data_IF_852730111511
#
_entry.id   IF_852730111511
#
_cell.length_a   1.000
_cell.length_b   1.000
_cell.length_c   1.000
_cell.angle_alpha   90.00
_cell.angle_beta   90.00
_cell.angle_gamma   90.00
#
_symmetry.space_group_name_H-M   'P 1'
#
loop_
_entity.id
_entity.type
_entity.pdbx_description
1 polymer ?
#
# COMPACT_ATOMS: atom_id res chain seq x y z
N UNK A 1 15.88 2.26 -37.56
CA UNK A 1 16.33 2.96 -36.57
C UNK A 1 16.31 3.08 -35.38
N UNK A 2 15.95 2.63 -34.72
CA UNK A 2 15.42 2.08 -33.10
C UNK A 2 16.57 1.79 -32.41
N UNK A 3 17.51 0.99 -32.81
CA UNK A 3 18.93 0.50 -32.36
C UNK A 3 19.90 1.74 -32.49
N UNK A 4 19.93 2.67 -33.17
CA UNK A 4 20.50 4.03 -33.36
C UNK A 4 20.17 4.96 -31.89
N UNK A 5 19.03 4.77 -32.08
CA UNK A 5 17.89 5.55 -30.96
C UNK A 5 18.67 5.36 -29.55
N UNK A 6 18.26 4.04 -29.51
CA UNK A 6 19.13 3.12 -28.19
C UNK A 6 20.29 3.19 -27.73
N UNK A 7 21.26 2.77 -28.90
CA UNK A 7 22.80 3.90 -28.31
C UNK A 7 23.02 5.04 -27.69
N UNK A 8 22.06 6.27 -28.93
CA UNK A 8 22.13 7.60 -28.03
C UNK A 8 21.91 8.22 -26.86
N UNK A 9 20.27 7.12 -26.34
CA UNK A 9 19.63 7.30 -25.22
C UNK A 9 21.10 6.71 -24.30
N UNK A 10 21.41 5.62 -24.41
CA UNK A 10 22.51 5.05 -23.36
C UNK A 10 23.91 5.99 -23.24
N UNK A 11 24.47 6.55 -24.42
CA UNK A 11 25.54 7.24 -24.19
C UNK A 11 24.88 8.82 -23.25
N UNK A 12 23.78 9.59 -23.34
CA UNK A 12 23.35 10.31 -22.95
C UNK A 12 23.26 10.20 -21.71
N UNK A 13 22.58 9.46 -21.00
CA UNK A 13 22.37 8.91 -19.76
C UNK A 13 23.44 8.63 -19.03
N UNK A 14 24.90 7.50 -19.73
CA UNK A 14 26.29 7.93 -18.96
C UNK A 14 27.18 8.87 -19.09
N UNK A 15 26.60 10.05 -19.93
CA UNK A 15 27.11 11.40 -19.32
C UNK A 15 26.52 12.44 -18.54
N UNK A 16 24.84 12.09 -18.36
CA UNK A 16 24.18 12.57 -17.36
C UNK A 16 24.93 12.31 -16.31
N UNK A 17 25.09 10.88 -15.70
CA UNK A 17 25.67 10.37 -14.70
C UNK A 17 27.11 10.77 -14.39
N UNK A 18 28.03 10.91 -15.33
CA UNK A 18 29.42 11.33 -15.54
C UNK A 18 29.14 13.02 -14.52
N UNK A 19 28.38 13.78 -15.39
CA UNK A 19 28.12 15.14 -14.65
C UNK A 19 27.45 15.22 -13.27
N UNK A 20 26.73 14.11 -13.06
CA UNK A 20 25.78 14.22 -11.41
C UNK A 20 27.38 14.00 -10.71
N UNK A 21 28.14 12.51 -10.79
CA UNK A 21 29.52 12.50 -9.76
C UNK A 21 30.80 13.64 -9.94
N UNK A 22 30.37 14.82 -10.83
CA UNK A 22 31.58 15.65 -10.67
C UNK A 22 31.03 16.79 -10.09
N UNK A 23 29.26 16.99 -9.65
CA UNK A 23 28.73 17.63 -8.66
C UNK A 23 28.85 17.15 -7.44
N UNK A 24 29.09 15.58 -7.32
CA UNK A 24 29.36 15.33 -5.98
C UNK A 24 30.34 15.46 -5.32
N UNK A 25 31.43 15.58 -5.79
CA UNK A 25 32.96 16.02 -5.95
C UNK A 25 32.86 17.67 -5.36
N UNK A 26 32.22 18.38 -5.76
CA UNK A 26 31.82 19.42 -5.10
C UNK A 26 31.70 20.16 -3.51
N UNK A 27 30.33 19.16 -3.51
CA UNK A 27 29.42 19.06 -2.38
C UNK A 27 30.07 18.36 -0.90
N UNK A 28 31.03 17.14 -0.75
CA UNK A 28 31.69 16.20 -0.22
C UNK A 28 32.82 17.17 0.52
N UNK A 29 32.72 17.52 1.69
CA UNK A 29 33.77 17.88 2.90
C UNK A 29 32.76 17.56 4.12
N UNK A 30 32.74 16.23 4.19
CA UNK A 30 32.39 15.60 5.48
C UNK A 30 31.76 14.13 5.46
N UNK A 31 32.88 13.12 5.90
CA UNK A 31 32.28 11.93 5.83
C UNK A 31 32.76 10.80 5.05
N UNK A 32 34.38 10.32 5.72
CA UNK A 32 35.28 9.55 4.54
C UNK A 32 34.94 8.40 4.52
N UNK A 33 34.54 8.08 5.81
CA UNK A 33 33.80 6.60 5.96
C UNK A 33 32.58 5.82 4.95
N UNK A 34 31.73 7.18 5.28
CA UNK A 34 29.96 6.87 4.50
C UNK A 34 30.87 6.91 2.97
N UNK A 35 31.16 8.12 2.22
CA UNK A 35 31.86 8.17 0.78
C UNK A 35 32.64 6.73 0.35
N UNK A 36 33.14 6.37 1.61
CA UNK A 36 33.88 4.89 0.73
C UNK A 36 33.25 3.50 0.66
N UNK A 37 32.18 3.21 1.12
CA UNK A 37 30.56 2.59 1.45
C UNK A 37 30.07 3.25 0.51
N UNK A 38 29.85 3.80 0.13
CA UNK A 38 28.59 4.48 -1.07
C UNK A 38 29.62 4.40 -2.59
N UNK A 39 31.19 5.09 -2.90
CA UNK A 39 31.84 4.71 -3.60
C UNK A 39 32.01 3.27 -3.94
N UNK A 40 32.22 2.53 -2.96
CA UNK A 40 32.22 0.86 -3.62
C UNK A 40 31.17 0.47 -3.86
N UNK A 41 29.79 0.60 -3.34
CA UNK A 41 28.27 0.08 -3.62
C UNK A 41 28.44 0.75 -5.24
N UNK A 42 28.60 2.12 -5.56
CA UNK A 42 28.25 2.52 -6.84
C UNK A 42 29.88 1.75 -7.92
N UNK A 43 30.57 1.72 -7.45
CA UNK A 43 31.49 0.77 -8.39
C UNK A 43 31.48 -0.66 -8.48
N UNK A 44 30.71 -1.42 -7.25
CA UNK A 44 30.29 -2.35 -8.08
C UNK A 44 29.06 -2.84 -8.41
N UNK A 45 28.14 -1.83 -8.67
CA UNK A 45 27.32 -1.42 -9.63
C UNK A 45 26.90 -1.64 -10.44
N UNK A 46 28.48 -0.24 -11.50
CA UNK A 46 28.66 -0.24 -12.25
C UNK A 46 29.51 -1.60 -13.37
N UNK A 47 30.09 -2.01 -12.81
CA UNK A 47 31.01 -3.38 -12.87
C UNK A 47 29.55 -4.50 -13.37
N UNK A 48 29.15 -4.73 -12.26
CA UNK A 48 28.04 -5.59 -12.36
C UNK A 48 27.17 -4.96 -14.09
N UNK A 49 26.67 -4.17 -14.16
CA UNK A 49 26.23 -3.34 -15.42
C UNK A 49 27.32 -3.92 -16.86
N UNK A 50 28.13 -3.18 -16.41
CA UNK A 50 29.25 -3.82 -17.70
C UNK A 50 29.39 -5.12 -17.82
N UNK A 51 29.41 -5.88 -17.04
CA UNK A 51 29.78 -7.46 -17.18
C UNK A 51 28.30 -7.95 -17.69
N UNK A 52 27.24 -7.53 -17.25
CA UNK A 52 25.72 -8.46 -18.07
C UNK A 52 25.53 -7.31 -19.68
N UNK A 53 26.06 -6.30 -19.90
CA UNK A 53 25.92 -5.78 -21.11
C UNK A 53 26.96 -6.43 -21.88
N UNK A 54 27.95 -7.01 -22.01
CA UNK A 54 28.60 -8.50 -22.55
C UNK A 54 28.05 -9.50 -22.71
N UNK A 55 26.78 -10.13 -21.98
CA UNK A 55 26.32 -11.14 -21.76
C UNK A 55 24.26 -10.99 -23.01
N UNK A 56 24.33 -9.52 -23.54
CA UNK A 56 22.73 -9.63 -23.76
C UNK A 56 22.65 -10.01 -25.47
N UNK A 57 21.96 -11.05 -25.05
CA UNK A 57 21.09 -11.86 -26.16
C UNK A 57 19.88 -11.51 -25.94
N UNK A 58 18.44 -11.25 -26.95
CA UNK A 58 17.13 -11.00 -26.71
C UNK A 58 16.41 -10.74 -25.68
N UNK A 59 16.70 -10.43 -24.36
CA UNK A 59 15.76 -11.12 -23.35
C UNK A 59 16.46 -9.28 -22.74
N UNK A 60 16.90 -8.46 -23.45
CA UNK A 60 17.51 -7.28 -22.55
C UNK A 60 16.51 -6.10 -21.75
N UNK A 61 15.70 -6.06 -22.67
CA UNK A 61 14.93 -4.91 -22.48
C UNK A 61 14.03 -4.86 -20.44
N UNK A 62 13.75 -6.22 -20.44
CA UNK A 62 13.03 -6.42 -19.42
C UNK A 62 13.83 -6.10 -17.96
N UNK A 63 15.39 -7.01 -17.98
CA UNK A 63 15.78 -6.83 -17.24
C UNK A 63 16.17 -5.26 -16.91
N UNK A 64 16.94 -4.53 -17.84
CA UNK A 64 17.36 -3.26 -17.53
C UNK A 64 15.96 -1.99 -16.96
N UNK A 65 14.80 -2.48 -17.48
CA UNK A 65 13.67 -1.75 -16.59
C UNK A 65 13.54 -2.11 -14.70
N UNK A 66 13.88 -3.23 -14.54
CA UNK A 66 13.89 -3.42 -13.60
C UNK A 66 15.01 -3.13 -12.32
N UNK A 67 15.95 -3.16 -13.27
CA UNK A 67 17.40 -2.61 -12.59
C UNK A 67 17.48 -0.69 -12.97
N UNK A 68 16.71 0.12 -13.20
CA UNK A 68 16.27 1.30 -13.41
C UNK A 68 15.13 1.17 -11.99
N UNK A 69 14.57 0.53 -11.63
CA UNK A 69 13.41 0.41 -9.97
C UNK A 69 14.57 0.26 -9.58
N UNK A 70 15.33 -0.66 -9.41
CA UNK A 70 16.09 -1.05 -8.22
C UNK A 70 17.48 0.41 -7.94
N UNK A 71 17.98 1.25 -8.92
CA UNK A 71 18.45 1.98 -8.43
C UNK A 71 17.78 3.59 -8.56
N UNK A 72 16.28 3.90 -8.64
CA UNK A 72 15.30 4.61 -7.81
C UNK A 72 15.38 4.20 -7.02
N UNK A 73 14.92 2.82 -5.92
CA UNK A 73 15.00 2.95 -4.63
C UNK A 73 16.11 3.31 -3.60
N UNK A 74 17.38 3.12 -4.25
CA UNK A 74 18.44 2.64 -3.43
C UNK A 74 18.77 4.35 -3.21
N UNK A 75 18.39 5.23 -4.40
CA UNK A 75 18.74 6.84 -4.62
C UNK A 75 17.67 7.91 -3.48
N UNK A 76 16.56 7.28 -3.09
CA UNK A 76 15.29 7.81 -2.00
C UNK A 76 15.57 7.62 -0.70
N UNK A 77 16.32 6.27 -0.51
CA UNK A 77 16.86 6.18 0.87
C UNK A 77 17.92 6.86 1.55
N UNK A 78 18.46 7.27 0.38
CA UNK A 78 19.25 8.42 0.84
C UNK A 78 19.23 9.57 1.51
N UNK A 79 18.09 10.15 0.83
CA UNK A 79 17.38 11.87 0.77
C UNK A 79 16.69 12.42 1.54
N UNK A 80 16.00 11.54 2.43
CA UNK A 80 15.25 11.72 3.86
C UNK A 80 15.49 11.96 5.10
N UNK A 81 15.55 13.12 5.45
CA UNK A 81 15.65 13.13 7.06
C UNK A 81 14.04 13.22 7.61
N UNK A 82 14.08 12.63 8.88
CA UNK A 82 12.89 12.89 9.87
C UNK A 82 11.59 13.09 9.69
N UNK A 83 10.91 12.18 9.48
CA UNK A 83 9.55 11.94 9.71
C UNK A 83 9.20 10.85 10.02
N UNK A 84 8.60 9.72 10.92
CA UNK A 84 8.42 8.17 11.04
C UNK A 84 8.49 7.51 10.04
N UNK A 85 9.35 6.47 9.79
CA UNK A 85 9.78 5.99 8.66
C UNK A 85 9.08 4.38 9.12
N UNK A 86 7.57 4.78 7.98
CA UNK A 86 7.43 3.34 8.01
C UNK A 86 8.07 2.43 7.10
N UNK A 87 8.71 0.90 7.31
CA UNK A 87 8.96 0.32 6.50
C UNK A 87 8.34 0.03 5.29
N UNK A 88 9.31 -0.76 3.99
CA UNK A 88 8.67 -0.52 3.05
C UNK A 88 8.37 -2.29 3.11
N UNK A 89 6.99 -2.70 2.31
CA UNK A 89 6.16 -3.96 2.19
C UNK A 89 6.93 -4.58 0.88
N UNK A 90 7.45 -5.91 1.33
CA UNK A 90 7.89 -6.85 0.18
C UNK A 90 7.21 -7.07 -1.01
N UNK A 91 8.02 -7.70 -2.06
CA UNK A 91 7.01 -7.28 -3.32
C UNK A 91 5.92 -8.79 -3.60
N UNK A 92 6.67 -9.82 -2.49
CA UNK A 92 5.91 -10.90 -1.89
C UNK A 92 4.37 -10.82 -1.57
N UNK A 93 4.26 -9.76 -0.46
CA UNK A 93 3.06 -9.11 0.27
C UNK A 93 2.09 -8.65 -0.76
N UNK A 94 2.90 -7.82 -2.11
CA UNK A 94 1.75 -6.87 -2.79
C UNK A 94 1.61 -8.06 -3.87
N UNK A 95 2.19 -8.52 -4.28
CA UNK A 95 1.81 -9.59 -5.29
C UNK A 95 0.06 -10.63 -4.82
N UNK A 96 -0.04 -10.41 -3.55
CA UNK A 96 -1.37 -11.08 -3.01
C UNK A 96 -2.09 -10.08 -3.33
N UNK A 97 -2.33 -8.48 -3.20
CA UNK A 97 -3.23 -7.50 -2.93
C UNK A 97 -4.86 -7.59 -3.22
N UNK A 98 -4.91 -8.22 -4.99
CA UNK A 98 -6.04 -8.92 -5.20
C UNK A 98 -6.73 -9.68 -4.52
N UNK A 99 -5.63 -10.73 -4.08
CA UNK A 99 -6.25 -12.01 -3.13
C UNK A 99 -6.65 -11.33 -1.43
N UNK A 100 -6.37 -10.65 -1.01
CA UNK A 100 -6.22 -10.08 0.26
C UNK A 100 -7.33 -8.83 0.43
N UNK A 101 -7.59 -8.14 -1.17
CA UNK A 101 -8.81 -7.49 -1.30
C UNK A 101 -10.16 -8.24 -1.07
N UNK A 102 -10.20 -9.84 -2.32
CA UNK A 102 -11.30 -10.32 -2.20
C UNK A 102 -11.59 -10.57 -0.75
N UNK A 103 -11.04 -11.10 -0.45
CA UNK A 103 -11.00 -11.82 1.29
C UNK A 103 -11.38 -10.63 1.80
N UNK A 104 -11.07 -9.50 2.10
CA UNK A 104 -11.19 -8.62 2.70
C UNK A 104 -12.31 -8.13 2.77
N UNK A 105 -12.94 -8.22 1.26
CA UNK A 105 -14.40 -7.81 0.96
C UNK A 105 -15.27 -8.41 1.27
N UNK A 106 -14.79 -10.07 1.26
CA UNK A 106 -15.47 -11.20 1.27
C UNK A 106 -16.25 -11.52 3.07
N UNK A 107 -15.82 -11.41 3.85
CA UNK A 107 -15.24 -10.77 5.40
C UNK A 107 -15.99 -9.49 6.06
N UNK A 108 -15.83 -8.53 4.90
CA UNK A 108 -16.52 -6.91 5.61
C UNK A 108 -15.77 -6.47 6.18
N UNK A 109 -14.58 -6.39 5.80
CA UNK A 109 -13.46 -5.17 6.02
C UNK A 109 -12.89 -4.88 5.14
N UNK A 110 -12.95 -4.34 4.21
CA UNK A 110 -12.16 -3.64 2.96
C UNK A 110 -11.67 -2.23 3.04
N UNK A 111 -11.69 -2.12 4.23
CA UNK A 111 -10.58 -0.63 4.79
C UNK A 111 -9.62 -1.42 5.34
N UNK A 112 -9.25 -2.83 5.78
CA UNK A 112 -8.40 -3.59 6.71
C UNK A 112 -6.92 -3.66 5.43
N UNK A 113 -7.26 -3.70 4.29
CA UNK A 113 -6.25 -3.91 3.20
C UNK A 113 -4.83 -3.99 3.63
N UNK A 114 -4.83 -2.43 3.91
CA UNK A 114 -3.30 -2.08 4.44
C UNK A 114 -2.66 -2.45 5.79
N UNK A 115 -3.73 -2.40 6.27
CA UNK A 115 -3.46 -3.47 7.88
C UNK A 115 -3.05 -4.78 7.65
N UNK A 116 -3.98 -5.05 6.71
CA UNK A 116 -3.74 -7.04 6.32
C UNK A 116 -2.66 -6.94 5.91
N UNK A 117 -2.03 -6.20 4.83
CA UNK A 117 -0.64 -6.25 4.15
C UNK A 117 0.25 -6.42 5.27
N UNK A 118 0.47 -5.51 6.61
CA UNK A 118 1.56 -5.25 7.29
C UNK A 118 1.48 -6.69 7.96
N UNK A 119 0.09 -6.96 8.45
CA UNK A 119 0.45 -7.99 9.31
C UNK A 119 0.92 -9.50 8.25
N UNK A 120 0.78 -9.44 7.22
CA UNK A 120 1.22 -10.42 6.21
C UNK A 120 2.68 -10.50 6.62
N UNK A 121 3.34 -8.87 6.10
CA UNK A 121 4.47 -8.41 6.52
C UNK A 121 4.96 -9.14 7.57
N UNK A 122 4.73 -8.75 8.50
CA UNK A 122 5.54 -8.98 10.32
C UNK A 122 5.27 -10.55 10.17
N UNK A 123 4.16 -11.42 9.69
CA UNK A 123 4.40 -12.64 9.88
C UNK A 123 5.30 -13.72 9.03
N UNK A 124 5.78 -13.85 7.79
CA UNK A 124 6.30 -13.50 6.74
C UNK A 124 7.28 -13.05 5.84
N UNK A 125 6.53 -11.92 5.62
CA UNK A 125 7.00 -11.26 4.57
C UNK A 125 6.09 -11.54 3.10
N UNK A 126 5.08 -12.53 3.24
CA UNK A 126 4.28 -12.76 2.41
C UNK A 126 4.88 -14.01 1.49
N UNK A 127 6.25 -14.93 2.28
CA UNK A 127 6.86 -15.96 1.74
C UNK A 127 6.33 -17.08 2.46
N UNK A 128 6.50 -18.36 1.55
CA UNK A 128 6.21 -19.71 1.98
C UNK A 128 4.97 -19.91 1.65
N UNK A 129 4.16 -21.00 2.30
CA UNK A 129 2.58 -21.58 1.82
C UNK A 129 1.91 -20.93 2.64
N UNK A 130 1.91 -20.30 3.93
CA UNK A 130 1.69 -20.15 4.92
C UNK A 130 1.60 -18.65 5.41
N UNK A 131 1.69 -17.36 3.96
CA UNK A 131 1.43 -16.23 4.19
C UNK A 131 1.34 -15.39 5.54
N UNK A 132 0.22 -15.64 6.04
CA UNK A 132 -0.51 -14.92 7.06
C UNK A 132 -0.31 -16.10 8.17
N UNK A 133 1.01 -16.93 8.49
CA UNK A 133 1.07 -17.88 9.24
C UNK A 133 -0.23 -18.39 10.18
N UNK A 134 -1.59 -18.72 9.52
CA UNK A 134 -2.75 -19.46 9.99
C UNK A 134 -3.47 -20.61 10.20
N UNK A 135 -1.96 -21.48 10.28
CA UNK A 135 -2.01 -22.91 10.40
C UNK A 135 -3.10 -22.96 11.71
N UNK A 136 -2.42 -22.02 13.05
CA UNK A 136 -3.00 -22.28 14.32
C UNK A 136 -3.90 -21.60 14.76
N UNK A 137 -4.98 -20.63 13.48
CA UNK A 137 -5.58 -19.90 13.92
C UNK A 137 -7.43 -21.04 13.82
N UNK A 138 -8.43 -20.65 14.76
CA UNK A 138 -9.85 -21.61 14.45
C UNK A 138 -10.18 -21.50 13.34
N UNK A 139 -10.20 -21.16 12.17
CA UNK A 139 -10.59 -21.31 10.89
C UNK A 139 -9.70 -22.58 9.70
N UNK A 140 -8.83 -22.44 10.26
CA UNK A 140 -8.10 -23.84 9.37
C UNK A 140 -8.78 -24.93 10.60
N UNK A 141 -9.54 -25.75 9.07
CA UNK A 141 -10.09 -26.50 9.38
C UNK A 141 -9.47 -27.85 8.02
N UNK A 142 -8.72 -27.60 7.37
CA UNK A 142 -8.21 -28.81 6.55
C UNK A 142 -6.83 -28.98 6.58
N UNK A 143 -6.03 -28.32 7.49
CA UNK A 143 -4.49 -28.71 8.07
C UNK A 143 -4.46 -28.75 9.83
N UNK A 144 -3.13 -29.63 10.30
CA UNK A 144 -3.41 -29.70 11.58
C UNK A 144 -3.36 -28.07 11.96
N UNK A 145 -3.92 -27.59 13.55
CA UNK A 145 -3.41 -26.74 13.79
C UNK A 145 -2.36 -27.00 14.75
N UNK A 146 -1.10 -26.91 13.96
CA UNK A 146 0.61 -26.45 14.44
C UNK A 146 1.20 -25.82 13.29
N UNK A 147 2.32 -24.95 14.20
CA UNK A 147 2.84 -24.34 13.05
C UNK A 147 3.04 -24.32 11.85
N UNK A 148 2.93 -23.48 10.57
CA UNK A 148 3.75 -24.16 9.41
C UNK A 148 2.77 -25.25 9.05
N UNK A 149 2.11 -25.36 9.37
CA UNK A 149 0.79 -27.07 9.12
C UNK A 149 0.14 -26.86 7.32
N UNK A 150 0.06 -25.89 6.79
CA UNK A 150 -0.68 -25.24 5.60
C UNK A 150 0.91 -25.43 4.33
N UNK A 151 0.78 -26.72 4.13
CA UNK A 151 2.23 -27.14 2.63
C UNK A 151 1.58 -27.30 1.21
N UNK A 152 0.69 -27.13 0.92
CA UNK A 152 0.23 -27.44 -0.42
C UNK A 152 0.65 -26.32 -1.43
N UNK A 153 1.77 -26.31 -1.99
CA UNK A 153 2.41 -25.43 -2.93
C UNK A 153 1.31 -24.43 -3.50
N UNK A 154 0.08 -24.00 -4.29
CA UNK A 154 -0.87 -23.41 -5.09
C UNK A 154 -2.32 -23.10 -4.27
N UNK A 155 -2.84 -24.38 -3.67
CA UNK A 155 -3.67 -24.02 -2.52
C UNK A 155 -3.59 -23.32 -1.49
N UNK A 156 -2.58 -24.04 -0.86
CA UNK A 156 -2.43 -23.37 0.57
C UNK A 156 -2.47 -21.74 0.69
N UNK A 157 -1.77 -21.05 -0.16
CA UNK A 157 -1.30 -19.75 -0.46
C UNK A 157 -2.65 -18.97 -0.57
N UNK A 158 -3.08 -19.34 -1.15
CA UNK A 158 -4.77 -18.55 -1.02
C UNK A 158 -5.84 -18.96 -0.20
N UNK A 159 -5.49 -20.44 0.81
CA UNK A 159 -6.34 -20.82 1.99
C UNK A 159 -5.71 -20.30 3.20
N UNK A 160 -4.48 -19.90 2.72
CA UNK A 160 -4.18 -18.95 4.41
C UNK A 160 -4.23 -17.99 4.46
N UNK A 161 -4.57 -16.85 3.35
CA UNK A 161 -5.11 -16.01 3.01
C UNK A 161 -6.42 -15.48 3.60
N UNK A 162 -7.14 -16.65 3.12
CA UNK A 162 -8.47 -16.33 3.13
C UNK A 162 -9.17 -16.52 4.85
N UNK A 163 -8.34 -17.69 5.73
CA UNK A 163 -8.82 -18.21 6.94
C UNK A 163 -7.88 -16.94 7.80
N UNK A 164 -6.69 -16.80 7.75
CA UNK A 164 -6.09 -15.93 8.00
C UNK A 164 -6.78 -14.17 8.12
N UNK A 165 -7.25 -13.91 7.14
CA UNK A 165 -8.23 -12.41 6.65
C UNK A 165 -9.60 -13.06 7.68
N UNK A 166 -9.98 -13.93 7.84
CA UNK A 166 -11.45 -14.67 7.75
C UNK A 166 -11.08 -14.44 10.20
N UNK A 167 -10.14 -14.61 10.34
CA UNK A 167 -9.64 -14.71 11.80
C UNK A 167 -9.69 -13.31 12.06
N UNK A 168 -8.94 -12.73 11.05
CA UNK A 168 -8.34 -11.26 11.67
C UNK A 168 -9.95 -10.08 11.59
N UNK A 169 -11.08 -10.75 10.70
CA UNK A 169 -12.43 -9.71 10.60
C UNK A 169 -13.17 -10.10 12.13
N UNK A 170 -12.83 -11.69 12.96
CA UNK A 170 -13.22 -11.63 14.09
C UNK A 170 -12.72 -10.80 15.01
N UNK A 171 -11.09 -10.32 14.91
CA UNK A 171 -10.46 -10.00 16.07
C UNK A 171 -10.70 -8.42 15.72
N UNK A 172 -10.95 -8.05 14.64
CA UNK A 172 -11.63 -6.61 14.61
C UNK A 172 -13.21 -6.84 15.32
N UNK A 173 -13.99 -7.58 15.26
CA UNK A 173 -15.07 -7.57 15.88
C UNK A 173 -15.35 -7.62 17.41
N UNK A 174 -14.24 -8.46 17.66
CA UNK A 174 -13.90 -8.42 19.58
C UNK A 174 -13.78 -7.52 19.99
N UNK A 175 -12.96 -6.63 19.48
CA UNK A 175 -12.07 -5.30 19.84
C UNK A 175 -13.42 -4.10 19.62
N UNK A 176 -14.77 -4.23 18.84
CA UNK A 176 -15.10 -3.69 18.91
C UNK A 176 -14.29 -2.41 17.13
N UNK A 177 -13.49 -2.57 16.76
CA UNK A 177 -12.54 -1.55 15.93
C UNK A 177 -13.42 -1.66 14.55
N UNK A 178 -14.13 -0.22 14.21
CA UNK A 178 -15.29 -0.61 12.96
C UNK A 178 -14.58 0.57 12.18
N UNK A 179 -13.37 1.13 12.04
CA UNK A 179 -12.01 1.91 11.55
C UNK A 179 -10.64 1.81 12.08
N UNK A 180 -9.87 1.38 10.91
CA UNK A 180 -8.50 1.55 10.70
C UNK A 180 -7.83 2.82 11.38
N UNK A 181 -8.77 3.64 11.12
CA UNK A 181 -8.11 5.06 12.56
C UNK A 181 -8.73 5.34 13.29
N UNK A 182 -9.47 4.07 14.18
CA UNK A 182 -9.60 3.78 15.74
C UNK A 182 -8.51 3.01 16.08
N UNK A 183 -7.13 3.94 16.46
CA UNK A 183 -5.75 3.18 16.92
C UNK A 183 -5.85 2.56 17.22
N UNK A 184 -6.78 2.82 19.34
CA UNK A 184 -6.85 1.99 20.38
C UNK A 184 -7.51 0.96 20.03
N UNK A 185 -8.42 0.78 19.21
CA UNK A 185 -9.25 -0.53 18.92
C UNK A 185 -7.95 -1.74 17.73
N UNK A 186 -7.73 -0.57 17.04
CA UNK A 186 -6.93 -0.99 15.98
C UNK A 186 -5.63 -2.03 16.80
N UNK A 187 -4.78 -1.16 17.63
CA UNK A 187 -3.88 -1.71 18.43
C UNK A 187 -4.28 -3.74 19.10
N UNK A 188 -5.31 -3.27 19.53
CA UNK A 188 -6.13 -4.64 20.31
C UNK A 188 -6.48 -5.44 19.60
N UNK A 189 -6.87 -5.25 17.86
CA UNK A 189 -7.29 -6.50 17.35
C UNK A 189 -6.16 -7.24 16.98
N UNK A 190 -4.73 -6.52 16.63
CA UNK A 190 -3.70 -6.49 16.12
C UNK A 190 -2.80 -7.56 16.95
N UNK A 191 -2.56 -7.43 18.18
CA UNK A 191 -2.56 -8.04 19.40
C UNK A 191 -3.28 -9.56 19.83
N UNK A 192 -4.31 -9.50 19.59
CA UNK A 192 -5.58 -10.08 19.50
C UNK A 192 -4.96 -11.43 18.00
N UNK A 193 -4.97 -11.00 16.97
CA UNK A 193 -4.49 -11.70 15.89
C UNK A 193 -3.22 -12.86 16.74
N UNK A 194 -2.57 -12.39 16.96
CA UNK A 194 -1.14 -12.53 17.86
C UNK A 194 -1.19 -13.53 18.69
N UNK A 195 -2.29 -13.21 19.52
CA UNK A 195 -2.25 -13.96 21.02
C UNK A 195 -4.40 -14.96 20.82
N UNK A 196 -4.42 -14.79 20.07
CA UNK A 196 -6.07 -15.46 20.14
C UNK A 196 -6.77 -14.29 20.29
N UNK A 197 -8.16 -14.67 20.28
CA UNK A 197 -9.30 -13.82 20.54
C UNK A 197 -9.68 -13.75 22.11
N UNK A 198 -8.88 -14.76 22.98
CA UNK A 198 -9.25 -14.55 24.45
C UNK A 198 -8.65 -13.20 25.08
N UNK A 199 -7.39 -12.90 24.45
CA UNK A 199 -6.83 -11.45 24.49
C UNK A 199 -7.61 -10.53 24.42
N UNK A 200 -8.01 -9.84 23.56
CA UNK A 200 -9.02 -9.01 23.46
C UNK A 200 -9.64 -9.06 24.32
N UNK A 201 -10.86 -9.86 24.84
CA UNK A 201 -11.76 -9.68 25.95
C UNK A 201 -11.19 -10.25 27.60
N UNK A 202 -9.61 -10.59 27.40
CA UNK A 202 -9.19 -10.32 29.06
C UNK A 202 -8.50 -8.95 29.05
N UNK A 203 -8.02 -7.97 28.07
CA UNK A 203 -7.17 -6.54 28.08
C UNK A 203 -8.59 -5.71 28.26
N UNK A 204 -10.04 -6.31 27.26
CA UNK A 204 -10.84 -5.38 27.61
C UNK A 204 -11.57 -5.32 29.12
N UNK A 205 -11.88 -6.47 29.98
CA UNK A 205 -11.80 -6.84 31.06
C UNK A 205 -11.41 -6.22 32.35
N UNK A 206 -9.54 -6.53 31.91
CA UNK A 206 -9.27 -6.27 33.11
C UNK A 206 -8.49 -4.92 33.13
N UNK A 207 -8.45 -4.36 32.08
CA UNK A 207 -8.03 -2.93 31.45
C UNK A 207 -8.43 -1.73 31.03
N UNK A 208 -9.97 -2.32 30.06
CA UNK A 208 -10.46 -1.23 29.26
C UNK A 208 -10.16 -1.45 27.80
N UNK A 209 -8.69 -2.24 27.21
CA UNK A 209 -7.88 -2.11 26.18
C UNK A 209 -7.10 -3.00 25.87
N UNK A 210 -6.04 -2.45 25.08
CA UNK A 210 -4.88 -2.88 24.94
C UNK A 210 -3.65 -2.10 25.46
N UNK A 211 -2.89 -2.29 26.09
CA UNK A 211 -1.71 -1.52 26.11
C UNK A 211 0.03 -2.59 25.87
N UNK A 212 1.00 -2.25 26.00
CA UNK A 212 2.51 -3.01 26.12
C UNK A 212 2.67 -3.45 26.86
N UNK A 213 2.02 -2.97 28.05
CA UNK A 213 2.51 -3.78 29.47
C UNK A 213 1.46 -4.94 29.74
N UNK A 214 0.22 -4.48 29.21
CA UNK A 214 -0.95 -5.81 29.35
C UNK A 214 -0.72 -6.82 28.32
N UNK A 215 0.04 -6.84 27.35
CA UNK A 215 0.46 -7.58 26.45
C UNK A 215 1.58 -8.60 26.57
N UNK A 216 2.54 -7.61 27.31
CA UNK A 216 3.79 -8.29 28.11
C UNK A 216 3.23 -9.39 29.26
N UNK A 217 2.54 -8.88 30.01
CA UNK A 217 1.53 -9.28 31.15
C UNK A 217 1.04 -11.05 30.58
N UNK A 218 0.28 -10.67 29.64
CA UNK A 218 -0.37 -11.89 29.07
C UNK A 218 0.73 -13.04 28.72
N UNK A 219 1.74 -12.39 28.12
CA UNK A 219 2.48 -13.40 27.91
C UNK A 219 3.10 -14.27 28.48
N UNK A 220 3.81 -13.63 29.42
CA UNK A 220 4.74 -14.04 30.75
C UNK A 220 3.46 -14.95 31.60
N UNK A 221 2.20 -14.54 31.61
CA UNK A 221 0.74 -15.36 32.40
C UNK A 221 0.75 -16.44 31.66
N UNK A 222 0.86 -16.65 30.23
CA UNK A 222 0.36 -17.92 29.50
C UNK A 222 1.96 -18.54 29.14
N UNK A 223 2.79 -18.31 29.10
CA UNK A 223 4.23 -18.60 28.79
C UNK A 223 4.29 -19.97 30.01
N UNK A 224 4.10 -19.31 31.35
CA UNK A 224 4.04 -19.81 32.84
C UNK A 224 2.82 -20.86 33.37
N UNK A 225 1.85 -20.75 32.42
CA UNK A 225 0.90 -22.06 32.87
C UNK A 225 1.06 -22.95 31.92
N UNK A 226 1.29 -22.96 30.83
CA UNK A 226 1.69 -24.10 29.91
C UNK A 226 3.40 -24.32 30.13
N UNK A 227 4.37 -23.93 30.81
CA UNK A 227 5.46 -24.36 30.41
C UNK A 227 6.15 -23.66 29.60
N UNK A 228 5.94 -22.92 28.83
CA UNK A 228 6.54 -22.55 27.55
C UNK A 228 7.41 -21.66 27.76
N UNK A 229 8.76 -21.23 27.28
CA UNK A 229 10.01 -20.39 27.08
C UNK A 229 9.32 -18.57 26.63
N UNK A 230 8.06 -18.52 25.69
CA UNK A 230 7.45 -17.86 25.46
C UNK A 230 6.22 -17.86 24.86
N UNK A 231 5.22 -16.79 24.79
CA UNK A 231 3.51 -17.09 24.26
C UNK A 231 3.87 -15.78 23.29
N UNK A 232 3.09 -16.23 21.84
CA UNK A 232 3.30 -15.39 21.19
C UNK A 232 4.14 -13.84 20.85
N UNK A 233 4.13 -13.07 20.70
CA UNK A 233 4.80 -11.88 20.37
C UNK A 233 4.25 -10.89 21.04
N UNK A 234 5.27 -9.97 22.65
CA UNK A 234 4.37 -8.80 23.22
C UNK A 234 4.49 -7.73 22.74
N UNK A 235 5.59 -7.63 21.37
CA UNK A 235 5.65 -6.16 20.47
C UNK A 235 5.13 -6.75 19.42
N UNK A 236 4.31 -7.42 19.24
CA UNK A 236 3.14 -7.32 18.18
C UNK A 236 2.61 -6.26 17.46
N UNK A 237 2.56 -5.36 17.97
CA UNK A 237 1.89 -4.34 17.60
C UNK A 237 2.69 -3.42 16.91
N UNK A 238 3.41 -2.94 17.91
CA UNK A 238 4.91 -1.85 17.08
C UNK A 238 5.44 -2.71 15.96
N UNK A 239 5.32 -4.01 15.89
CA UNK A 239 6.19 -4.63 14.93
C UNK A 239 5.45 -5.27 13.96
N UNK A 240 4.34 -5.05 13.83
CA UNK A 240 3.50 -4.80 12.62
C UNK A 240 3.36 -3.48 12.43
N UNK A 241 3.00 -2.66 12.88
CA UNK A 241 2.78 -0.73 12.57
C UNK A 241 3.61 -0.30 12.27
N UNK A 242 5.44 -0.97 12.05
CA UNK A 242 6.43 -0.22 11.39
C UNK A 242 6.33 -0.41 10.04
N UNK A 243 5.21 -1.02 9.29
CA UNK A 243 4.55 -1.79 8.41
C UNK A 243 3.68 -1.15 7.68
N UNK A 244 2.21 -0.83 8.76
CA UNK A 244 1.17 -0.16 8.71
C UNK A 244 2.12 1.60 8.69
N UNK A 245 2.24 1.60 7.57
CA UNK A 245 2.14 3.21 7.19
C UNK A 245 0.93 3.33 6.34
N UNK A 246 -0.56 4.35 6.95
CA UNK A 246 -1.53 4.70 6.27
C UNK A 246 -1.64 5.15 4.94
N UNK A 247 -0.66 4.08 4.08
CA UNK A 247 -0.17 4.53 2.71
C UNK A 247 1.34 4.25 2.88
N UNK A 248 2.12 3.39 3.57
CA UNK A 248 3.36 3.45 3.47
C UNK A 248 4.18 2.78 2.04
N UNK A 249 3.37 1.99 1.30
CA UNK A 249 4.07 1.62 0.08
C UNK A 249 3.16 2.54 -1.03
N UNK A 250 2.53 2.76 -1.05
CA UNK A 250 1.56 3.59 -2.24
C UNK A 250 2.19 4.73 -1.73
N UNK A 251 2.59 5.69 -0.45
CA UNK A 251 3.57 7.29 -0.46
C UNK A 251 5.06 6.65 -0.94
N UNK A 252 5.47 5.73 -0.67
CA UNK A 252 6.40 5.21 -1.59
C UNK A 252 6.69 5.34 -2.84
N UNK A 253 6.05 4.67 -3.12
CA UNK A 253 5.81 4.51 -5.25
C UNK A 253 5.43 5.13 -5.87
N UNK A 254 4.27 6.27 -5.12
CA UNK A 254 3.73 7.52 -5.55
C UNK A 254 3.74 8.72 -5.38
N UNK A 255 4.25 8.75 -3.96
CA UNK A 255 4.84 10.16 -3.25
C UNK A 255 4.04 10.84 -2.76
N UNK A 256 3.56 11.31 -1.55
CA UNK A 256 2.48 12.21 -2.00
C UNK A 256 1.07 12.00 -1.54
N UNK A 257 0.03 12.46 -2.82
CA UNK A 257 -1.12 12.10 -2.90
C UNK A 257 -1.29 11.11 -3.42
N UNK A 258 -0.56 10.19 -3.58
CA UNK A 258 -0.66 8.37 -3.92
C UNK A 258 -1.32 7.99 -3.00
N UNK A 259 -1.37 8.39 -1.56
CA UNK A 259 -2.48 7.64 -0.47
C UNK A 259 -4.04 7.54 -1.15
N UNK A 260 -4.55 8.49 -1.81
CA UNK A 260 -5.84 8.32 -2.33
C UNK A 260 -6.45 7.23 -3.33
N UNK A 261 -5.17 6.87 -4.55
CA UNK A 261 -4.67 5.62 -5.11
C UNK A 261 -4.87 4.87 -4.39
N UNK A 262 -4.03 4.73 -3.61
CA UNK A 262 -3.93 3.11 -2.45
C UNK A 262 -5.18 2.97 -2.20
N UNK A 263 -5.81 3.80 -1.29
CA UNK A 263 -7.64 3.58 -0.62
C UNK A 263 -8.29 3.48 -1.86
N UNK A 264 -8.16 4.17 -2.91
CA UNK A 264 -9.56 3.71 -4.26
C UNK A 264 -9.27 2.43 -4.83
N UNK A 265 -7.81 2.19 -4.99
CA UNK A 265 -7.52 0.54 -5.21
C UNK A 265 -8.03 -0.03 -4.19
N UNK A 266 -8.50 -0.05 -2.79
CA UNK A 266 -8.94 -0.95 -1.68
C UNK A 266 -10.56 -1.13 -2.10
N UNK A 267 -11.16 -0.03 -2.66
CA UNK A 267 -12.58 -0.44 -3.08
C UNK A 267 -12.65 -0.99 -4.96
N UNK A 268 -11.38 -1.49 -5.62
CA UNK A 268 -11.52 -2.29 -6.47
C UNK A 268 -12.74 -3.62 -6.38
N UNK A 269 -13.75 -3.76 -7.74
CA UNK A 269 -15.43 -4.38 -7.10
C UNK A 269 -16.07 -3.77 -6.77
N UNK A 270 -16.05 -3.32 -5.76
CA UNK A 270 -17.44 -2.54 -4.99
C UNK A 270 -18.12 -2.07 -5.76
N UNK A 271 -19.61 -2.62 -6.04
CA UNK A 271 -20.60 -2.41 -6.41
C UNK A 271 -21.84 -1.78 -5.87
N UNK A 272 -22.63 -1.32 -6.73
CA UNK A 272 -23.71 -0.07 -6.49
C UNK A 272 -23.55 1.37 -5.50
N UNK A 273 -22.58 1.62 -5.00
CA UNK A 273 -21.71 3.04 -4.29
C UNK A 273 -22.78 2.87 -3.41
N UNK A 274 -23.58 1.94 -2.68
CA UNK A 274 -23.71 2.63 -1.19
C UNK A 274 -23.30 3.23 -0.07
N UNK A 275 -22.10 2.63 0.38
CA UNK A 275 -21.03 3.00 0.98
C UNK A 275 -20.55 4.35 0.35
N UNK A 276 -20.56 4.70 -0.54
CA UNK A 276 -20.20 6.20 -0.78
C UNK A 276 -21.16 7.25 -0.81
N UNK A 277 -21.80 6.96 -1.59
CA UNK A 277 -23.47 7.89 -1.56
C UNK A 277 -23.95 8.26 -0.11
N UNK A 278 -23.99 7.28 0.74
CA UNK A 278 -24.64 7.30 2.11
C UNK A 278 -23.65 7.85 3.06
N UNK A 279 -22.37 7.39 2.68
CA UNK A 279 -21.36 8.36 3.97
C UNK A 279 -21.13 9.88 3.17
N UNK A 280 -21.72 10.28 1.76
CA UNK A 280 -21.74 11.38 1.48
C UNK A 280 -23.08 12.57 2.21
N UNK A 281 -23.82 11.45 2.41
CA UNK A 281 -25.11 11.74 3.07
C UNK A 281 -26.61 12.02 2.26
N UNK A 282 -26.37 11.18 1.31
CA UNK A 282 -27.46 10.60 0.22
C UNK A 282 -28.45 9.33 0.91
N UNK A 283 -29.67 9.39 0.71
CA UNK A 283 -30.57 8.24 1.46
C UNK A 283 -31.07 7.16 0.58
N UNK A 284 -30.32 7.57 -1.07
CA UNK A 284 -30.87 6.70 -1.87
C UNK A 284 -29.87 6.62 -2.92
N UNK A 285 -30.16 5.98 -4.00
CA UNK A 285 -28.90 5.84 -4.94
C UNK A 285 -28.58 7.14 -5.86
N UNK A 286 -27.41 7.71 -5.82
CA UNK A 286 -27.22 8.79 -7.00
C UNK A 286 -26.10 8.56 -7.69
N UNK A 287 -25.84 9.04 -9.18
CA UNK A 287 -24.19 8.39 -9.67
C UNK A 287 -23.52 9.23 -8.61
N UNK A 288 -22.42 8.18 -8.50
CA UNK A 288 -21.61 8.29 -6.75
C UNK A 288 -20.02 8.62 -7.68
N UNK A 289 -19.92 8.58 -8.37
CA UNK A 289 -18.26 9.05 -9.32
C UNK A 289 -17.63 10.20 -8.15
N UNK A 290 -17.92 11.14 -7.67
CA UNK A 290 -17.28 12.31 -7.14
C UNK A 290 -17.81 12.08 -5.38
N UNK A 291 -18.82 11.31 -5.55
CA UNK A 291 -18.90 10.54 -4.05
C UNK A 291 -17.65 10.07 -3.77
N UNK A 292 -17.44 8.90 -4.42
CA UNK A 292 -16.21 7.84 -4.33
C UNK A 292 -14.74 8.65 -4.45
N UNK A 293 -15.09 9.70 -5.02
CA UNK A 293 -12.91 10.01 -5.31
C UNK A 293 -13.27 10.98 -3.40
N UNK A 294 -14.30 11.64 -3.11
CA UNK A 294 -14.39 12.63 -2.07
C UNK A 294 -14.15 11.67 -0.57
N UNK A 295 -14.52 9.99 -0.37
CA UNK A 295 -14.37 8.94 0.23
C UNK A 295 -13.36 8.96 -0.11
N UNK A 296 -12.55 8.71 -0.83
CA UNK A 296 -10.99 8.12 -0.91
C UNK A 296 -10.08 9.54 -0.45
N UNK A 297 -10.64 10.60 -0.57
CA UNK A 297 -10.09 12.05 -0.15
C UNK A 297 -9.77 11.88 1.55
N UNK A 298 -11.06 11.35 1.52
CA UNK A 298 -11.28 11.66 3.67
C UNK A 298 -10.59 10.81 4.07
N UNK A 299 -10.72 9.07 3.48
CA UNK A 299 -9.59 8.40 3.95
C UNK A 299 -8.15 8.32 3.91
N UNK A 300 -7.41 9.23 3.17
CA UNK A 300 -6.73 9.42 2.67
C UNK A 300 -6.19 11.21 3.26
N UNK A 301 -7.06 11.48 4.71
CA UNK A 301 -6.72 12.68 5.34
C UNK A 301 -6.67 13.70 4.53
N UNK A 302 -6.88 14.16 3.44
CA UNK A 302 -6.59 15.04 2.23
C UNK A 302 -8.20 15.86 2.57
N UNK A 303 -9.15 15.69 2.63
CA UNK A 303 -10.25 16.70 3.33
C UNK A 303 -9.91 17.63 4.43
N UNK A 304 -9.67 16.60 5.38
CA UNK A 304 -9.18 16.93 7.17
C UNK A 304 -8.06 18.22 6.86
N UNK A 305 -6.79 17.70 5.71
CA UNK A 305 -5.80 18.67 5.96
C UNK A 305 -6.15 19.84 4.63
N UNK A 306 -7.43 20.19 4.11
CA UNK A 306 -7.79 21.16 3.12
C UNK A 306 -7.09 21.00 1.98
N UNK A 307 -6.69 19.75 1.43
CA UNK A 307 -5.84 19.18 0.25
C UNK A 307 -6.69 18.92 -0.80
N UNK A 308 -8.29 18.26 -0.21
CA UNK A 308 -9.37 18.40 -1.47
C UNK A 308 -10.68 18.80 -0.47
N UNK A 309 -11.83 18.82 -1.53
CA UNK A 309 -13.05 19.36 -1.19
C UNK A 309 -13.82 17.78 -0.77
N UNK A 310 -14.60 17.96 0.10
CA UNK A 310 -15.61 16.99 -0.01
C UNK A 310 -16.77 17.27 -0.86
N UNK A 311 -16.65 16.72 -1.88
CA UNK A 311 -18.08 17.37 -2.99
C UNK A 311 -18.87 15.97 -3.83
N UNK A 312 -20.29 16.35 -4.21
CA UNK A 312 -21.01 15.08 -5.09
C UNK A 312 -20.74 15.21 -6.51
N UNK A 313 -20.83 16.83 -6.54
CA UNK A 313 -21.25 17.21 -8.15
C UNK A 313 -19.70 17.56 -9.01
N UNK A 314 -19.37 17.08 -9.76
CA UNK A 314 -17.97 17.50 -10.74
C UNK A 314 -17.53 18.46 -10.55
N UNK A 315 -18.44 19.87 -11.13
CA UNK A 315 -18.65 20.97 -11.11
C UNK A 315 -17.96 21.76 -9.61
N UNK A 316 -18.50 21.14 -8.69
CA UNK A 316 -18.31 22.09 -7.48
C UNK A 316 -16.98 21.67 -7.20
N UNK A 317 -16.23 20.23 -7.57
CA UNK A 317 -14.81 19.98 -7.33
C UNK A 317 -13.98 20.44 -8.56
N UNK A 318 -14.63 20.66 -9.26
CA UNK A 318 -13.87 21.67 -10.87
C UNK A 318 -13.52 23.63 -10.29
N UNK A 319 -14.89 23.62 -10.20
CA UNK A 319 -14.94 25.20 -8.77
C UNK A 319 -13.97 25.15 -7.98
N UNK A 320 -13.77 24.42 -6.81
CA UNK A 320 -12.78 24.65 -5.88
C UNK A 320 -11.44 24.23 -6.22
N UNK A 321 -10.96 23.67 -7.12
CA UNK A 321 -9.37 23.42 -7.96
C UNK A 321 -9.10 24.46 -8.65
N UNK A 322 -10.07 24.99 -9.28
CA UNK A 322 -10.11 26.33 -10.23
C UNK A 322 -9.43 27.77 -8.85
N UNK A 323 -10.47 27.72 -8.03
CA UNK A 323 -10.03 28.90 -7.12
C UNK A 323 -9.06 28.73 -6.30
N UNK A 324 -8.40 27.28 -6.13
CA UNK A 324 -7.07 27.38 -5.55
C UNK A 324 -6.17 27.16 -6.37
N UNK A 325 -6.10 27.49 -7.78
CA UNK A 325 -4.81 27.59 -8.54
C UNK A 325 -4.52 26.35 -8.45
N UNK A 326 -5.29 25.36 -8.67
CA UNK A 326 -4.50 23.84 -8.96
C UNK A 326 -5.24 23.39 -9.65
N UNK A 327 -5.81 23.77 -10.64
CA UNK A 327 -6.12 23.21 -11.93
C UNK A 327 -5.28 23.11 -12.71
N UNK A 328 -5.27 22.05 -13.47
CA UNK A 328 -4.87 21.56 -14.84
C UNK A 328 -5.35 21.45 -16.23
N UNK A 329 -4.94 22.47 -17.28
CA UNK A 329 -5.70 22.34 -18.62
C UNK A 329 -5.36 20.64 -19.11
N UNK A 330 -6.35 20.74 -20.36
CA UNK A 330 -6.02 19.58 -21.27
C UNK A 330 -4.06 19.93 -21.76
N UNK A 331 -3.83 18.57 -22.20
CA UNK A 331 -2.06 18.59 -22.49
C UNK A 331 -1.16 18.14 -21.02
N UNK A 332 -1.53 18.78 -19.57
CA UNK A 332 -0.96 18.77 -18.36
C UNK A 332 -0.50 16.72 -18.42
N UNK A 333 0.02 15.92 -18.52
CA UNK A 333 0.54 15.09 -18.02
C UNK A 333 0.26 14.88 -16.83
N UNK A 334 -0.69 13.53 -15.99
CA UNK A 334 -0.94 13.95 -14.36
C UNK A 334 -0.11 12.87 -13.63
N UNK A 335 0.48 13.39 -12.37
CA UNK A 335 0.92 12.24 -11.62
C UNK A 335 -0.71 11.69 -10.68
N UNK A 336 0.12 10.34 -10.38
CA UNK A 336 -0.85 9.30 -9.40
C UNK A 336 -1.46 10.35 -8.25
N UNK A 337 -2.64 10.10 -7.85
CA UNK A 337 -3.34 10.97 -6.94
C UNK A 337 -4.26 12.35 -7.96
N UNK A 338 -3.80 12.52 -8.91
CA UNK A 338 -4.68 13.71 -9.66
C UNK A 338 -6.03 12.97 -9.60
N UNK A 339 -7.15 14.04 -9.56
CA UNK A 339 -8.51 14.00 -10.25
C UNK A 339 -8.21 13.91 -11.68
N UNK A 340 -8.75 13.69 -12.38
CA UNK A 340 -8.93 13.48 -13.73
C UNK A 340 -11.03 13.84 -14.05
N UNK A 341 -11.29 14.92 -14.46
CA UNK A 341 -12.71 14.92 -14.98
C UNK A 341 -12.64 14.81 -16.41
N UNK A 342 -14.39 14.00 -16.81
CA UNK A 342 -14.52 13.79 -18.23
C UNK A 342 -15.64 14.33 -18.13
N UNK A 343 -15.53 14.68 -19.58
CA UNK A 343 -16.89 15.84 -20.47
C UNK A 343 -16.47 15.13 -21.41
N UNK A 344 -17.75 13.79 -21.73
CA UNK A 344 -17.76 12.90 -22.88
C UNK A 344 -18.53 13.44 -24.12
N UNK A 345 -19.43 14.28 -23.90
CA UNK A 345 -20.11 14.54 -25.10
C UNK A 345 -19.76 16.18 -25.40
N UNK A 346 -18.08 16.85 -24.53
CA UNK A 346 -17.81 17.85 -25.07
C UNK A 346 -18.93 19.19 -24.94
N UNK A 347 -19.56 19.07 -23.75
CA UNK A 347 -20.46 20.44 -23.45
C UNK A 347 -19.84 21.62 -22.73
N UNK A 348 -18.66 21.27 -21.78
CA UNK A 348 -18.04 21.83 -21.35
C UNK A 348 -18.65 21.72 -20.29
N UNK A 349 -19.28 20.70 -19.71
CA UNK A 349 -19.99 20.14 -18.03
C UNK A 349 -18.93 18.98 -18.05
N UNK A 350 -18.82 18.85 -16.62
CA UNK A 350 -17.90 17.26 -16.20
C UNK A 350 -19.12 16.22 -15.91
N UNK A 351 -19.22 14.82 -16.99
CA UNK A 351 -20.14 13.87 -16.43
C UNK A 351 -19.47 12.79 -15.83
N UNK A 352 -17.87 12.92 -15.50
CA UNK A 352 -17.12 11.68 -14.98
C UNK A 352 -15.83 12.74 -14.05
N UNK A 353 -15.99 11.49 -12.73
CA UNK A 353 -14.28 12.22 -12.38
C UNK A 353 -13.50 10.56 -11.67
N UNK A 354 -12.52 10.69 -12.09
CA UNK A 354 -11.55 9.39 -11.85
C UNK A 354 -10.14 9.82 -11.25
N UNK A 355 -9.78 8.51 -10.21
CA UNK A 355 -8.48 9.05 -9.53
C UNK A 355 -7.54 8.82 -10.50
N UNK A 356 -6.43 9.26 -10.64
CA UNK A 356 -5.34 9.00 -11.17
C UNK A 356 -4.16 7.52 -11.02
N UNK A 357 -3.96 6.55 -10.98
CA UNK A 357 -3.84 5.69 -10.67
C UNK A 357 -2.07 5.89 -10.96
N UNK A 358 -1.37 6.13 -12.47
CA UNK A 358 -0.73 6.13 -13.51
C UNK A 358 -0.49 6.52 -14.65
N UNK A 359 0.93 6.87 -15.03
CA UNK A 359 0.47 7.24 -16.30
C UNK A 359 1.71 6.27 -17.27
N UNK A 360 1.78 5.67 -18.30
CA UNK A 360 2.32 5.18 -19.00
C UNK A 360 2.67 5.45 -20.82
N UNK A 361 3.43 6.07 -20.99
CA UNK A 361 3.35 7.16 -22.41
C UNK A 361 2.35 8.06 -22.60
N UNK A 362 1.68 7.97 -23.48
CA UNK A 362 0.22 8.90 -23.36
C UNK A 362 -1.03 7.98 -22.62
N UNK A 363 -0.86 7.06 -21.84
CA UNK A 363 -1.97 6.55 -21.80
C UNK A 363 -2.18 6.63 -20.14
N UNK A 364 -2.86 7.16 -19.64
CA UNK A 364 -3.72 7.25 -18.08
C UNK A 364 -4.35 6.41 -17.82
N UNK A 365 -3.91 5.98 -16.81
CA UNK A 365 -4.85 4.70 -16.06
C UNK A 365 -5.73 5.11 -14.46
N UNK A 366 -6.54 4.48 -14.39
CA UNK A 366 -7.57 5.39 -13.33
C UNK A 366 -8.27 4.48 -12.56
N UNK A 367 -8.78 4.72 -11.40
CA UNK A 367 -9.86 3.75 -10.78
C UNK A 367 -10.78 4.62 -10.17
N UNK A 368 -12.25 4.48 -10.71
CA UNK A 368 -13.05 5.03 -11.39
C UNK A 368 -14.57 4.49 -10.27
N UNK A 369 -14.87 5.36 -9.47
CA UNK A 369 -16.51 4.88 -8.53
C UNK A 369 -17.54 4.98 -9.56
N UNK A 370 -18.97 4.17 -9.72
CA UNK A 370 -19.91 4.36 -10.20
C UNK A 370 -19.55 4.27 -12.15
N UNK A 371 -18.21 3.37 -12.29
CA UNK A 371 -17.64 3.08 -14.05
C UNK A 371 -18.58 1.74 -13.74
N UNK A 372 -19.62 1.52 -14.40
CA UNK A 372 -20.16 0.37 -14.55
C UNK A 372 -21.00 0.02 -13.46
N UNK A 373 -21.85 0.77 -12.89
CA UNK A 373 -21.92 0.36 -11.65
C UNK A 373 -20.87 -0.18 -10.64
N UNK A 374 -19.78 0.16 -10.76
CA UNK A 374 -18.76 -0.37 -9.57
C UNK A 374 -17.54 0.77 -9.72
N UNK A 375 -16.52 0.19 -8.65
CA UNK A 375 -14.85 0.94 -8.73
C UNK A 375 -14.54 -0.21 -9.52
N UNK A 376 -14.12 0.24 -11.11
CA UNK A 376 -13.34 -0.13 -11.63
C UNK A 376 -12.03 0.47 -12.09
N UNK A 377 -11.11 -0.47 -12.53
CA UNK A 377 -9.50 0.44 -13.01
C UNK A 377 -9.71 0.51 -14.87
N UNK A 378 -9.58 1.99 -15.23
CA UNK A 378 -9.94 2.29 -16.61
C UNK A 378 -8.85 2.57 -17.21
N UNK A 379 -8.75 2.64 -18.50
CA UNK A 379 -7.42 3.72 -19.03
C UNK A 379 -7.34 4.37 -20.35
N UNK A 380 -6.77 5.60 -20.58
CA UNK A 380 -7.81 6.80 -21.58
C UNK A 380 -6.03 7.15 -22.10
N UNK A 381 -6.30 7.52 -23.46
CA UNK A 381 -5.27 7.78 -24.16
C UNK A 381 -5.53 9.45 -24.45
#
# INVERSE_FOLDING_TARGET
>A
MERRAAKQAAKKAALQTSDGVRRIQKTARAGENTFKAAKAAVEAAAKTVQSMIAALGAAGAVMVLLLVIIVGIIGGAAFSGSSESSEALSQEVLSYTSTIQKYANQYGIPEYVSVIQAIMMQESGGRGTDPMQSSECPYNTRYSNSPNAIQDADYSIQYSIQVGIQYYADCLKEAGCTSPQDMDKLKLSLQGYNYGNGYITWAIRKYGGYSAENALQFSNEQAASHGWSAYGDPEYVPHVLRYYSSGGLFASLFGGNGQIVSVALTQLGNEGGQKFWSWYGFDSHVAWCACFASWCGDQAGLIENGKMPKFSLCDDGIAWFQNKGKWKSRGYSPAPGTLIFFDWNGDGTSDHVGIVEKTEGSTVYTVEGNSSDAVNQRSYV
#
